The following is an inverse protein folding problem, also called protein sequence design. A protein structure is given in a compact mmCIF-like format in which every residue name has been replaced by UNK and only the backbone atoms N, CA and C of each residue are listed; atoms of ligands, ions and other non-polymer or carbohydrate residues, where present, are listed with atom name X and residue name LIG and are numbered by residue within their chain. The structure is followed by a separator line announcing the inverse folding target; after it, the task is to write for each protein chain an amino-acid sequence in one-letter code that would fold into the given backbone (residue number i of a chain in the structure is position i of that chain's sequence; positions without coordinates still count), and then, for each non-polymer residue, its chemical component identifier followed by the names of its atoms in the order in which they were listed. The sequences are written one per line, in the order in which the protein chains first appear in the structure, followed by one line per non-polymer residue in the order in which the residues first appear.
data_IF_985782853408
#
_entry.id   IF_985782853408
#
_cell.length_a   1.000
_cell.length_b   1.000
_cell.length_c   1.000
_cell.angle_alpha   90.00
_cell.angle_beta   90.00
_cell.angle_gamma   90.00
#
_symmetry.space_group_name_H-M   'P 1'
#
loop_
_entity.id
_entity.type
_entity.pdbx_description
1 polymer ?
#
# COMPACT_ATOMS: atom_id res chain seq x y z
N UNK A 1 0.23 20.49 3.25
CA UNK A 1 -0.47 18.96 2.94
C UNK A 1 -0.31 18.02 1.72
N UNK A 2 0.68 16.98 1.70
CA UNK A 2 0.86 16.47 0.67
C UNK A 2 -0.46 15.92 -0.13
N UNK A 3 -0.22 16.11 -1.14
CA UNK A 3 -1.19 15.54 -2.08
C UNK A 3 -0.70 14.61 -3.26
N UNK A 4 -1.64 13.85 -3.37
CA UNK A 4 -1.42 12.91 -5.04
C UNK A 4 -1.34 13.72 -5.92
N UNK A 5 -0.27 14.09 -7.10
CA UNK A 5 -0.56 14.90 -8.18
C UNK A 5 -0.89 14.47 -9.46
N UNK A 6 -1.33 13.16 -9.34
CA UNK A 6 -1.73 12.20 -10.07
C UNK A 6 -1.22 11.84 -11.58
N UNK A 7 0.32 11.32 -11.07
CA UNK A 7 1.15 11.16 -11.82
C UNK A 7 1.04 9.33 -11.77
N UNK A 8 1.85 8.82 -12.58
CA UNK A 8 1.81 6.94 -12.70
C UNK A 8 0.03 6.31 -12.75
N UNK A 9 0.37 5.22 -12.29
CA UNK A 9 -1.08 4.16 -12.33
C UNK A 9 -1.77 5.04 -10.99
N UNK A 10 -3.29 4.62 -10.64
CA UNK A 10 -3.62 4.93 -9.56
C UNK A 10 -3.16 3.65 -8.47
N UNK A 11 -3.42 4.11 -7.46
CA UNK A 11 -3.06 2.85 -6.35
C UNK A 11 -3.85 3.08 -5.20
N UNK A 12 -4.45 2.20 -5.46
CA UNK A 12 -5.46 1.70 -4.03
C UNK A 12 -5.41 0.65 -3.45
N UNK A 13 -4.91 0.84 -1.68
CA UNK A 13 -4.70 -0.17 -0.49
C UNK A 13 -6.09 -0.74 0.16
N UNK A 14 -5.54 -1.75 0.18
CA UNK A 14 -7.01 -2.50 1.54
C UNK A 14 -5.94 -3.28 2.20
N UNK A 15 -6.42 -2.88 3.87
CA UNK A 15 -6.12 -4.01 4.64
C UNK A 15 -6.65 -5.16 4.73
N UNK A 16 -6.21 -6.38 4.04
CA UNK A 16 -6.83 -7.72 3.83
C UNK A 16 -6.83 -8.45 5.34
N UNK A 17 -5.96 -8.10 5.73
CA UNK A 17 -5.69 -9.06 7.68
C UNK A 17 -5.15 -8.36 8.39
N UNK A 18 -5.46 -8.84 9.78
CA UNK A 18 -4.74 -8.13 10.71
C UNK A 18 -4.13 -9.57 11.88
N UNK A 19 -3.31 -9.76 12.18
CA UNK A 19 -2.76 -10.91 12.54
C UNK A 19 -3.50 -10.60 13.98
N UNK A 20 -2.67 -9.36 14.74
CA UNK A 20 -3.09 -9.09 16.49
C UNK A 20 -3.68 -8.39 16.75
N UNK A 21 -3.01 -6.92 17.12
CA UNK A 21 -4.03 -5.93 17.04
C UNK A 21 -3.00 -4.71 16.42
N UNK A 22 -3.32 -3.80 15.57
CA UNK A 22 -2.18 -2.80 14.95
C UNK A 22 -2.13 -1.90 15.98
N UNK A 23 -1.33 -1.46 15.96
CA UNK A 23 -0.76 -0.15 17.32
C UNK A 23 -1.24 1.18 16.22
N UNK A 24 -1.22 0.97 15.06
CA UNK A 24 -1.50 2.47 14.41
C UNK A 24 -3.40 2.31 14.34
N UNK A 25 -3.96 1.40 14.78
CA UNK A 25 -5.60 1.50 14.69
C UNK A 25 -6.39 0.79 13.39
N UNK A 26 -5.07 0.39 12.39
CA UNK A 26 -5.32 -0.40 11.37
C UNK A 26 -6.54 -2.02 11.68
N UNK A 27 -7.80 -2.04 10.36
CA UNK A 27 -8.53 -2.89 10.86
C UNK A 27 -9.10 -3.70 9.43
N UNK A 28 -8.79 -4.74 9.36
CA UNK A 28 -9.35 -5.52 8.28
C UNK A 28 -10.61 -4.72 7.42
N UNK A 29 -10.60 -4.24 6.30
CA UNK A 29 -11.35 -3.77 4.99
C UNK A 29 -10.88 -2.11 5.07
N UNK A 30 -10.29 -1.66 5.96
CA UNK A 30 -9.55 -0.29 5.83
C UNK A 30 -9.00 0.01 4.58
N UNK A 31 -9.21 1.20 4.15
CA UNK A 31 -9.00 1.55 2.39
C UNK A 31 -8.65 2.71 2.58
N UNK A 32 -7.25 2.55 1.16
CA UNK A 32 -6.46 4.11 1.38
C UNK A 32 -6.24 3.93 -0.22
N UNK A 33 -5.78 4.87 -0.75
CA UNK A 33 -5.83 5.76 -2.05
C UNK A 33 -4.40 6.11 -1.74
N UNK A 34 -3.29 5.81 -1.90
CA UNK A 34 -2.11 5.68 -1.71
C UNK A 34 -1.47 6.20 -2.86
N UNK A 35 -0.03 7.21 -2.78
CA UNK A 35 1.06 7.35 -3.65
C UNK A 35 2.08 7.45 -3.04
N UNK A 36 3.10 7.70 -4.18
CA UNK A 36 4.77 7.87 -3.89
C UNK A 36 4.78 9.65 -2.49
N UNK A 37 3.82 10.37 -3.00
CA UNK A 37 3.56 11.68 -2.25
C UNK A 37 2.60 11.49 -1.33
N UNK A 38 1.73 10.87 -1.00
CA UNK A 38 0.92 10.59 -0.45
C UNK A 38 0.40 9.43 0.22
N UNK A 39 0.68 8.91 1.89
CA UNK A 39 0.46 7.85 2.38
C UNK A 39 -1.21 7.39 2.48
N UNK A 40 -1.79 8.91 2.64
CA UNK A 40 -3.19 8.56 2.38
C UNK A 40 -4.09 8.22 4.24
N UNK A 41 -2.96 8.45 5.34
CA UNK A 41 -3.60 7.69 6.63
C UNK A 41 -2.93 6.30 7.45
N UNK A 42 -2.20 5.71 6.10
CA UNK A 42 -1.65 4.81 5.76
C UNK A 42 -0.29 4.87 7.22
N UNK A 43 -0.29 4.20 8.29
CA UNK A 43 0.84 3.81 9.28
C UNK A 43 2.38 4.50 8.23
N UNK A 44 2.64 5.13 9.03
CA UNK A 44 4.17 5.46 8.79
C UNK A 44 5.14 4.75 8.36
N UNK A 45 5.51 3.55 9.43
CA UNK A 45 6.19 2.84 9.52
C UNK A 45 5.85 1.75 8.24
N UNK A 46 4.72 1.27 7.85
CA UNK A 46 4.08 0.53 6.82
C UNK A 46 4.28 1.25 5.46
N UNK A 47 4.38 2.34 5.85
CA UNK A 47 4.81 2.98 4.34
C UNK A 47 6.09 3.12 3.87
N UNK A 48 6.66 3.90 4.78
CA UNK A 48 8.46 3.56 4.72
C UNK A 48 8.81 2.35 4.55
N UNK A 49 7.92 1.23 4.66
CA UNK A 49 9.15 0.04 4.29
C UNK A 49 8.20 -0.40 3.09
N UNK A 50 7.35 0.06 2.61
CA UNK A 50 6.54 -0.53 1.70
C UNK A 50 7.27 0.27 0.17
N UNK A 51 7.33 1.42 0.92
CA UNK A 51 8.21 2.72 -0.57
C UNK A 51 8.73 2.04 -1.36
N UNK A 52 9.71 1.24 -1.12
CA UNK A 52 10.65 1.01 -2.94
C UNK A 52 9.64 0.11 -3.39
N UNK A 53 8.91 -0.71 -2.79
CA UNK A 53 7.85 -1.83 -3.82
C UNK A 53 6.63 -0.53 -4.60
N UNK A 54 6.25 0.15 -4.02
CA UNK A 54 5.01 1.03 -3.99
C UNK A 54 5.48 2.05 -5.31
N UNK A 55 6.77 2.79 -5.40
CA UNK A 55 7.66 3.63 -6.39
C UNK A 55 7.40 2.82 -7.63
N UNK A 56 7.68 1.56 -7.74
CA UNK A 56 7.93 0.43 -8.90
C UNK A 56 6.87 0.34 -9.39
N UNK A 57 5.48 -0.24 -8.33
CA UNK A 57 4.55 -0.59 -8.63
C UNK A 57 3.13 0.51 -9.27
N UNK A 58 3.88 1.67 -8.98
CA UNK A 58 2.95 2.98 -9.30
C UNK A 58 3.44 3.50 -10.46
N UNK A 59 4.62 3.25 -10.90
CA UNK A 59 4.86 3.84 -12.57
C UNK A 59 4.78 2.60 -13.15
N UNK A 60 4.18 1.82 -13.33
CA UNK A 60 4.40 0.54 -13.71
C UNK A 60 5.43 -0.48 -13.73
N UNK A 61 6.12 -0.78 -13.22
CA UNK A 61 7.15 -1.39 -12.89
C UNK A 61 6.74 -2.75 -12.50
N UNK A 62 7.74 -4.09 -12.84
CA UNK A 62 6.97 -5.82 -12.67
C UNK A 62 8.15 -5.99 -12.32
N UNK A 63 7.99 -6.42 -10.87
CA UNK A 63 8.80 -7.68 -10.40
C UNK A 63 8.04 -9.13 -10.78
N UNK A 64 9.59 -10.52 -11.27
CA UNK A 64 8.98 -11.01 -11.82
C UNK A 64 8.26 -12.21 -11.14
N UNK A 65 8.08 -12.12 -9.74
CA UNK A 65 6.96 -12.36 -9.15
C UNK A 65 5.65 -12.26 -8.83
N UNK A 66 5.35 -10.76 -9.23
CA UNK A 66 4.24 -9.84 -9.25
C UNK A 66 3.29 -10.43 -10.34
N UNK A 67 1.93 -10.51 -10.14
CA UNK A 67 1.10 -11.57 -11.35
C UNK A 67 0.19 -10.21 -11.29
N UNK A 68 -0.06 -9.47 -12.47
CA UNK A 68 -1.12 -8.64 -12.78
C UNK A 68 -1.02 -7.12 -12.19
N UNK A 69 -1.89 -6.30 -11.70
CA UNK A 69 -2.10 -5.47 -11.35
C UNK A 69 -2.58 -5.23 -9.58
N UNK A 70 -2.30 -6.27 -8.88
CA UNK A 70 -2.63 -6.62 -7.58
C UNK A 70 -1.38 -7.23 -6.75
N UNK A 71 -0.55 -6.69 -5.82
CA UNK A 71 0.05 -7.18 -5.29
C UNK A 71 -0.29 -7.45 -3.30
N UNK A 72 0.39 -8.67 -2.28
CA UNK A 72 0.26 -8.10 -1.38
C UNK A 72 1.59 -7.93 -0.31
N UNK A 73 1.46 -6.90 0.06
CA UNK A 73 2.74 -6.69 1.11
C UNK A 73 2.36 -6.61 2.61
N UNK A 74 3.00 -6.61 3.47
CA UNK A 74 2.70 -6.82 5.13
C UNK A 74 3.75 -5.95 5.60
N UNK A 75 3.25 -5.30 6.94
CA UNK A 75 4.12 -4.52 7.73
C UNK A 75 5.10 -5.26 8.32
N UNK A 76 6.17 -4.14 9.02
CA UNK A 76 7.58 -4.96 9.32
C UNK A 76 6.53 -6.00 10.93
N UNK A 77 6.02 -5.05 11.47
CA UNK A 77 5.75 -5.75 12.83
C UNK A 77 5.43 -7.50 12.77
N UNK A 78 6.04 -8.14 13.29
CA UNK A 78 5.83 -9.52 12.92
C UNK A 78 4.63 -9.55 13.82
N UNK A 79 4.45 -9.39 15.25
CA UNK A 79 3.21 -9.66 16.04
C UNK A 79 2.28 -9.53 15.84
N UNK A 80 1.90 -8.46 15.15
CA UNK A 80 0.44 -7.50 14.97
C UNK A 80 0.18 -7.92 13.57
N UNK A 81 1.18 -8.18 12.53
CA UNK A 81 0.93 -8.73 10.73
C UNK A 81 0.05 -7.98 10.69
N UNK A 82 0.19 -7.41 9.92
CA UNK A 82 -0.85 -6.69 8.98
C UNK A 82 -0.45 -6.51 7.33
N UNK A 83 -1.53 -7.14 6.70
CA UNK A 83 -1.34 -7.57 5.33
C UNK A 83 -2.35 -6.42 4.65
N UNK A 84 -1.31 -5.96 3.83
CA UNK A 84 -2.17 -4.96 2.84
C UNK A 84 -1.97 -5.34 1.51
N UNK A 85 -3.40 -5.47 0.48
CA UNK A 85 -3.23 -5.51 -0.82
C UNK A 85 -3.29 -3.89 -1.74
N UNK A 86 -2.61 -3.61 -2.67
CA UNK A 86 -2.34 -2.96 -3.50
C UNK A 86 -2.93 -3.11 -4.80
N UNK A 87 -3.56 -2.18 -5.35
CA UNK A 87 -3.97 -2.63 -6.73
C UNK A 87 -3.75 -1.42 -7.43
N UNK A 88 -3.20 -1.18 -8.54
CA UNK A 88 -3.19 -0.02 -9.26
C UNK A 88 -3.97 -0.16 -10.68
N UNK A 89 -4.28 0.91 -11.34
CA UNK A 89 -5.07 0.83 -12.23
C UNK A 89 -5.12 2.57 -13.23
N UNK A 90 -5.53 2.01 -14.54
CA UNK A 90 -5.58 3.41 -15.16
C UNK A 90 -6.00 4.86 -14.57
N UNK A 91 -5.45 6.21 -14.70
CA UNK A 91 -6.50 7.15 -14.48
C UNK A 91 -7.31 7.81 -15.28
N UNK A 92 -7.90 8.33 -14.97
CA UNK A 92 -8.86 8.65 -16.35
C UNK A 92 -8.60 10.23 -16.90
#
# INVERSE_FOLDING_TARGET
MAKDPGIGKKVTARIVSVKGKCNAGHQEGDTFEISCHNPDGLCGFFYHDIFPSLSAFQFGGNLPWWEGNTIQLQCPDSYNLVTLELKRSERD
#
